data_IF_749080499264
#
_entry.id   IF_749080499264
#
_cell.length_a   1.000
_cell.length_b   1.000
_cell.length_c   1.000
_cell.angle_alpha   90.00
_cell.angle_beta   90.00
_cell.angle_gamma   90.00
#
_symmetry.space_group_name_H-M   'P 1'
#
loop_
_entity.id
_entity.type
_entity.pdbx_description
1 polymer ?
#
# COMPACT_ATOMS: atom_id res chain seq x y z
N UNK A 1 -4.67 4.87 13.44
CA UNK A 1 -5.00 3.32 13.43
C UNK A 1 -3.47 2.71 13.18
N UNK A 2 -3.20 2.31 13.73
CA UNK A 2 -1.52 1.47 13.67
C UNK A 2 -1.17 0.10 13.01
N UNK A 3 -0.47 0.33 11.79
CA UNK A 3 -0.57 -0.45 10.48
C UNK A 3 1.00 -1.38 10.64
N UNK A 4 0.28 -2.89 10.77
CA UNK A 4 2.13 -3.23 10.52
C UNK A 4 2.26 -3.75 9.22
N UNK A 5 4.07 -2.79 9.55
CA UNK A 5 4.86 -2.65 8.32
C UNK A 5 5.79 -4.19 8.06
N UNK A 6 5.59 -5.24 7.28
CA UNK A 6 6.45 -6.04 7.24
C UNK A 6 7.30 -6.30 6.03
N UNK A 7 8.59 -6.31 6.39
CA UNK A 7 10.04 -6.23 5.91
C UNK A 7 10.02 -7.75 5.25
N UNK A 8 9.90 -7.86 4.21
CA UNK A 8 10.71 -9.35 3.28
C UNK A 8 11.74 -8.82 2.85
N UNK A 9 12.97 -10.14 3.31
CA UNK A 9 14.22 -10.13 2.56
C UNK A 9 13.64 -11.03 1.38
N UNK A 10 13.82 -10.07 -0.08
CA UNK A 10 13.91 -11.24 -1.05
C UNK A 10 14.47 -10.92 -2.15
N UNK A 11 15.91 -11.21 -2.11
CA UNK A 11 17.01 -10.91 -3.49
C UNK A 11 16.31 -10.66 -4.74
N UNK A 12 16.87 -10.12 -5.66
CA UNK A 12 17.39 -8.95 -5.53
C UNK A 12 16.59 -7.86 -4.51
N UNK A 13 15.48 -7.34 -4.30
CA UNK A 13 15.22 -6.53 -3.31
C UNK A 13 14.46 -6.74 -2.12
N UNK A 14 14.68 -5.91 -1.46
CA UNK A 14 14.17 -5.97 -0.05
C UNK A 14 12.26 -4.83 -0.12
N UNK A 15 11.14 -5.78 0.26
CA UNK A 15 9.93 -5.85 0.12
C UNK A 15 9.25 -5.35 1.24
N UNK A 16 9.19 -3.82 1.67
CA UNK A 16 7.98 -3.02 2.36
C UNK A 16 6.22 -3.50 1.93
N UNK A 17 5.81 -4.05 3.02
CA UNK A 17 4.20 -4.55 2.86
C UNK A 17 3.58 -4.31 3.60
N UNK A 18 2.15 -3.43 3.58
CA UNK A 18 1.03 -3.07 4.48
C UNK A 18 0.19 -3.66 4.06
N UNK A 19 -0.59 -4.64 4.66
CA UNK A 19 -2.14 -4.46 4.63
C UNK A 19 -3.07 -3.73 4.53
N UNK A 20 -3.61 -3.28 4.01
CA UNK A 20 -4.47 -2.11 4.01
C UNK A 20 -5.63 -2.51 4.56
N UNK A 21 -6.48 -3.15 3.61
CA UNK A 21 -7.99 -3.48 4.52
C UNK A 21 -8.33 -5.05 3.39
N UNK A 22 -9.69 -5.39 4.16
CA UNK A 22 -10.13 -6.42 3.33
C UNK A 22 -10.56 -6.18 2.20
N UNK A 23 -10.91 -6.90 1.04
CA UNK A 23 -11.81 -6.24 -0.58
C UNK A 23 -13.24 -6.03 0.09
N UNK A 24 -13.96 -5.36 -0.33
CA UNK A 24 -15.25 -4.82 -0.07
C UNK A 24 -16.23 -6.17 -0.97
N UNK A 25 -17.08 -6.72 -0.56
CA UNK A 25 -18.07 -8.22 -1.39
C UNK A 25 -19.40 -7.25 -1.50
N UNK A 26 -19.43 -6.00 -1.91
CA UNK A 26 -21.13 -5.62 -2.61
C UNK A 26 -20.39 -5.26 -4.13
N UNK A 27 -21.27 -5.98 -4.61
CA UNK A 27 -21.30 -5.51 -6.06
C UNK A 27 -21.00 -4.21 -6.61
N UNK A 28 -19.84 -4.00 -7.95
CA UNK A 28 -19.85 -2.34 -7.79
C UNK A 28 -18.90 -2.04 -7.30
N UNK A 29 -18.90 -2.02 -5.80
CA UNK A 29 -17.54 -1.11 -5.12
C UNK A 29 -16.38 -1.58 -5.07
N UNK A 30 -16.28 -3.13 -5.81
CA UNK A 30 -15.04 -3.33 -5.97
C UNK A 30 -14.50 -2.90 -7.29
N UNK A 31 -15.28 -2.69 -8.10
CA UNK A 31 -14.71 -1.42 -9.52
C UNK A 31 -14.41 -0.42 -9.27
N UNK A 32 -15.08 0.43 -8.38
CA UNK A 32 -14.95 1.95 -8.13
C UNK A 32 -13.61 1.70 -7.33
N UNK A 33 -13.38 0.80 -6.23
CA UNK A 33 -12.26 0.92 -5.70
C UNK A 33 -10.80 1.05 -6.34
N UNK A 34 -11.17 -0.18 -6.98
CA UNK A 34 -9.90 -0.44 -7.75
C UNK A 34 -9.34 -0.06 -9.20
N UNK A 35 -10.16 0.74 -9.88
CA UNK A 35 -10.13 2.36 -10.46
C UNK A 35 -9.31 3.55 -9.18
N UNK A 36 -9.99 3.57 -7.87
CA UNK A 36 -9.58 4.65 -7.73
C UNK A 36 -7.87 4.48 -6.97
N UNK A 37 -7.89 2.59 -6.44
CA UNK A 37 -5.74 2.63 -6.01
C UNK A 37 -5.31 2.53 -7.46
N UNK A 38 -5.51 2.61 -8.89
CA UNK A 38 -5.20 2.55 -9.83
C UNK A 38 -4.64 4.41 -10.08
N UNK A 39 -5.87 4.56 -9.80
CA UNK A 39 -5.71 6.68 -9.48
C UNK A 39 -4.37 6.93 -8.86
N UNK A 40 -4.81 6.45 -7.10
CA UNK A 40 -4.01 6.94 -6.53
C UNK A 40 -2.43 6.38 -6.32
N UNK A 41 -1.98 5.25 -7.47
CA UNK A 41 -1.12 4.82 -7.88
C UNK A 41 -0.07 5.68 -8.70
N UNK A 42 -1.13 6.06 -9.21
CA UNK A 42 -0.45 7.87 -10.63
C UNK A 42 0.01 8.69 -10.21
N UNK A 43 -0.97 9.22 -9.06
CA UNK A 43 -0.88 10.80 -8.73
C UNK A 43 0.27 11.04 -7.40
N UNK A 44 -0.32 10.25 -6.37
CA UNK A 44 -0.07 10.21 -5.24
C UNK A 44 0.81 9.22 -4.05
N UNK A 45 1.63 8.08 -4.94
CA UNK A 45 2.27 7.59 -4.94
C UNK A 45 3.58 7.00 -5.37
N UNK A 46 4.42 7.93 -4.96
CA UNK A 46 5.71 8.30 -5.52
C UNK A 46 6.63 6.99 -5.76
N UNK A 47 6.80 6.03 -4.57
CA UNK A 47 7.18 4.91 -4.52
C UNK A 47 6.32 3.94 -4.34
N UNK A 48 6.48 2.71 -4.58
CA UNK A 48 5.23 1.51 -4.41
C UNK A 48 4.18 1.52 -5.06
N UNK A 49 3.03 0.59 -4.78
CA UNK A 49 1.98 0.69 -5.44
C UNK A 49 0.90 -0.33 -4.89
N UNK A 50 -0.31 0.27 -4.53
CA UNK A 50 -1.51 -1.00 -4.29
C UNK A 50 -1.54 -1.59 -5.49
N UNK A 51 -2.11 -2.97 -4.50
CA UNK A 51 -2.51 -3.96 -5.05
C UNK A 51 -3.39 -5.22 -4.34
N UNK A 52 -3.73 -6.08 -5.04
CA UNK A 52 -4.49 -7.07 -4.32
C UNK A 52 -3.85 -7.88 -4.21
N UNK A 53 -4.12 -9.20 -2.93
CA UNK A 53 -3.35 -10.24 -2.77
C UNK A 53 -4.65 -11.03 -1.78
N UNK A 54 -5.35 -12.04 -2.58
CA UNK A 54 -6.53 -12.86 -1.75
C UNK A 54 -7.51 -11.82 -1.80
N UNK A 55 -7.82 -11.86 -1.05
CA UNK A 55 -8.76 -11.01 -0.39
C UNK A 55 -8.61 -9.48 0.23
N UNK A 56 -7.69 -9.14 0.18
CA UNK A 56 -6.86 -7.53 0.71
C UNK A 56 -6.81 -6.62 -0.06
N UNK A 57 -6.59 -5.42 0.05
CA UNK A 57 -5.99 -4.67 -0.23
C UNK A 57 -4.27 -4.21 0.72
N UNK A 58 -3.55 -4.25 -0.46
CA UNK A 58 -2.38 -4.03 -0.37
C UNK A 58 -1.44 -3.06 -0.52
N UNK A 59 -0.57 -2.32 0.47
CA UNK A 59 0.74 -1.27 -0.21
C UNK A 59 1.67 -1.89 -0.30
N UNK A 60 2.71 -1.88 -1.43
CA UNK A 60 3.69 -3.03 -1.59
C UNK A 60 4.76 -1.71 -1.88
N UNK A 61 6.65 -1.48 -1.42
CA UNK A 61 7.43 -0.97 -2.31
C UNK A 61 8.22 -1.80 -2.07
N UNK A 62 9.11 -1.40 -3.04
CA UNK A 62 10.56 -2.44 -3.57
C UNK A 62 11.64 -1.97 -3.27
N UNK A 63 12.69 -2.12 -2.92
CA UNK A 63 13.68 -1.36 -2.63
C UNK A 63 15.19 -2.49 -2.85
N UNK A 64 15.68 -1.58 -4.20
CA UNK A 64 16.85 -2.56 -4.78
C UNK A 64 18.24 -2.84 -3.56
N UNK A 65 18.64 -3.84 -3.20
CA UNK A 65 19.22 -4.13 -2.09
C UNK A 65 21.02 -3.93 -2.03
N UNK A 66 21.32 -3.97 -3.85
CA UNK A 66 22.33 -3.33 -4.13
C UNK A 66 22.84 -2.18 -3.53
N UNK A 67 22.25 -1.09 -3.55
CA UNK A 67 22.40 0.29 -3.05
C UNK A 67 21.85 0.72 -2.15
N UNK A 68 20.89 -0.18 -1.23
CA UNK A 68 20.20 0.24 0.00
C UNK A 68 20.86 0.22 1.12
N UNK A 69 20.90 1.89 1.63
CA UNK A 69 21.56 1.85 2.81
C UNK A 69 20.41 2.31 4.35
N UNK A 70 20.42 2.63 4.92
CA UNK A 70 19.76 2.98 6.09
C UNK A 70 18.46 4.09 5.98
N UNK A 71 19.10 4.89 5.61
CA UNK A 71 18.48 6.68 5.21
C UNK A 71 17.72 6.23 3.96
N UNK A 72 18.00 5.53 2.76
CA UNK A 72 16.93 5.38 2.00
C UNK A 72 15.84 4.46 2.34
N UNK A 73 16.30 3.07 3.02
CA UNK A 73 14.98 2.18 3.96
C UNK A 73 14.36 3.61 4.61
N UNK A 74 14.53 4.02 5.71
CA UNK A 74 13.67 5.34 6.32
C UNK A 74 13.21 5.80 5.91
N UNK A 75 13.42 6.60 4.51
CA UNK A 75 12.74 7.48 4.14
C UNK A 75 11.68 7.08 3.13
N UNK A 76 12.00 5.62 2.89
CA UNK A 76 10.54 4.72 2.21
C UNK A 76 9.54 4.21 2.90
N UNK A 77 10.21 4.14 4.30
CA UNK A 77 9.32 3.49 5.14
C UNK A 77 8.34 4.62 5.80
N UNK A 78 8.99 6.39 5.83
CA UNK A 78 8.02 7.19 6.38
C UNK A 78 7.49 7.93 5.04
N UNK A 79 7.95 7.73 4.16
CA UNK A 79 7.03 8.06 3.00
C UNK A 79 5.49 7.47 2.36
N UNK A 80 5.65 5.98 2.81
CA UNK A 80 4.95 5.06 2.48
C UNK A 80 3.99 4.79 3.91
N UNK A 81 4.33 5.43 5.18
CA UNK A 81 3.77 5.68 6.47
C UNK A 81 2.99 6.72 6.19
N UNK A 82 3.28 8.12 5.72
CA UNK A 82 2.70 9.49 5.84
C UNK A 82 1.71 8.89 4.29
N UNK A 83 1.87 8.22 3.51
CA UNK A 83 0.80 7.99 1.84
C UNK A 83 -0.32 7.66 2.54
N UNK A 84 -0.12 6.63 3.43
CA UNK A 84 -1.08 5.57 3.76
C UNK A 84 -1.93 6.37 4.84
N UNK A 85 -1.29 6.93 5.78
CA UNK A 85 -2.36 7.85 6.74
C UNK A 85 -3.17 8.85 5.80
N UNK A 86 -2.62 9.75 4.99
CA UNK A 86 -3.52 10.23 3.96
C UNK A 86 -4.49 10.01 3.50
N UNK A 87 -4.45 8.42 3.10
CA UNK A 87 -5.60 7.70 1.84
C UNK A 87 -6.30 6.58 3.03
N UNK A 88 -5.92 6.47 4.20
CA UNK A 88 -6.49 5.66 4.77
C UNK A 88 -8.26 6.74 5.46
N UNK A 89 -8.08 8.09 5.30
CA UNK A 89 -9.55 8.57 5.71
C UNK A 89 -10.77 8.22 4.45
N UNK A 90 -9.87 8.44 3.16
CA UNK A 90 -10.27 8.18 1.88
C UNK A 90 -11.03 6.44 1.76
N UNK A 91 -9.91 5.68 1.71
CA UNK A 91 -10.37 4.12 1.70
C UNK A 91 -11.08 3.74 2.60
N UNK A 92 -11.38 4.38 4.14
CA UNK A 92 -12.34 4.10 5.04
C UNK A 92 -13.67 3.63 4.84
N UNK A 93 -14.05 4.91 3.57
CA UNK A 93 -15.63 4.98 2.94
C UNK A 93 -15.57 3.27 2.35
N UNK A 94 -14.83 2.98 1.61
CA UNK A 94 -14.87 1.30 1.46
C UNK A 94 -14.80 0.59 1.96
N UNK A 95 -14.39 0.47 3.66
CA UNK A 95 -15.19 -0.42 4.81
C UNK A 95 -15.95 -0.06 5.06
N UNK A 96 -16.62 0.72 5.28
CA UNK A 96 -18.70 1.67 5.82
C UNK A 96 -19.77 0.71 4.48
N UNK A 97 -19.11 0.60 3.59
CA UNK A 97 -19.88 -0.06 2.40
C UNK A 97 -20.65 -1.28 2.60
N UNK A 98 -20.36 -2.15 4.27
CA UNK A 98 -20.40 -3.47 4.77
C UNK A 98 -22.14 -3.46 5.04
#
# INVERSE_FOLDING_TARGET
QDFDVVVHYSPPVLLLRVKVMGLPRQNGTLATLSRRLLELNASDLLHGSYGIQGDSVVLTEALELEHLDYDEFLASYESMTLALASHMRELGSFREAH
#
